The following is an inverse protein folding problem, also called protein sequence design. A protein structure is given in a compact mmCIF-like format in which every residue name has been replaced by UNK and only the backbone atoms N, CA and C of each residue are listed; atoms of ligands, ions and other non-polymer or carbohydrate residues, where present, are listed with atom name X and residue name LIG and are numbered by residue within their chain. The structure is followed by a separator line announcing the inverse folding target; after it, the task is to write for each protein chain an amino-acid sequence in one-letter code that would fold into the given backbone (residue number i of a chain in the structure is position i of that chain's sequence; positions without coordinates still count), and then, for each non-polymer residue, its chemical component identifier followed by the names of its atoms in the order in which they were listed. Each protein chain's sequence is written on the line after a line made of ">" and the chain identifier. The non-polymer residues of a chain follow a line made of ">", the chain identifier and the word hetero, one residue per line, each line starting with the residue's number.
data_IF_353285126539
#
_entry.id   IF_353285126539
#
_cell.length_a   1.000
_cell.length_b   1.000
_cell.length_c   1.000
_cell.angle_alpha   90.00
_cell.angle_beta   90.00
_cell.angle_gamma   90.00
#
_symmetry.space_group_name_H-M   'P 1'
#
loop_
_entity.id
_entity.type
_entity.pdbx_description
1 polymer ?
#
# COMPACT_ATOMS: atom_id res chain seq x y z
N UNK A 1 -17.32 -40.97 39.15
CA UNK A 1 -18.15 -39.78 39.01
C UNK A 1 -16.82 -38.44 38.85
N UNK A 2 -17.10 -38.50 37.25
CA UNK A 2 -16.27 -37.14 36.80
C UNK A 2 -16.37 -36.18 37.47
N UNK A 3 -15.74 -34.90 37.67
CA UNK A 3 -16.26 -33.32 38.14
C UNK A 3 -16.43 -32.65 36.81
N UNK A 4 -17.38 -32.53 36.30
CA UNK A 4 -17.94 -31.96 35.36
C UNK A 4 -17.80 -30.08 35.45
N UNK A 5 -17.08 -29.52 35.93
CA UNK A 5 -16.98 -28.00 36.32
C UNK A 5 -15.89 -28.36 37.27
N UNK A 6 -14.95 -27.10 36.77
CA UNK A 6 -14.33 -26.92 37.27
C UNK A 6 -13.71 -25.16 37.96
N UNK A 7 -13.77 -24.49 39.39
CA UNK A 7 -13.85 -23.46 39.86
C UNK A 7 -13.03 -23.07 40.11
N UNK A 8 -12.01 -22.42 39.51
CA UNK A 8 -10.89 -21.25 39.52
C UNK A 8 -11.21 -19.99 40.42
N UNK A 9 -10.46 -19.92 41.63
CA UNK A 9 -10.85 -18.38 42.61
C UNK A 9 -9.42 -17.90 42.41
N UNK A 10 -9.09 -16.98 42.06
CA UNK A 10 -7.81 -16.32 41.83
C UNK A 10 -8.62 -15.13 43.48
N UNK A 11 -8.08 -15.04 44.48
CA UNK A 11 -8.11 -14.28 45.63
C UNK A 11 -7.34 -13.03 46.13
N UNK A 12 -5.77 -13.25 45.26
CA UNK A 12 -5.17 -12.41 44.95
C UNK A 12 -4.49 -11.43 44.10
N UNK A 13 -5.51 -11.78 42.81
CA UNK A 13 -4.76 -11.17 41.31
C UNK A 13 -3.35 -11.79 40.79
N UNK A 14 -3.46 -12.81 41.56
CA UNK A 14 -1.77 -12.82 41.14
C UNK A 14 -2.14 -13.19 39.54
N UNK A 15 -2.70 -13.50 38.91
CA UNK A 15 -2.92 -13.70 37.16
C UNK A 15 -2.47 -12.82 36.92
N UNK A 16 -2.88 -11.68 37.22
CA UNK A 16 -2.62 -9.97 36.75
C UNK A 16 -1.31 -9.59 36.96
N UNK A 17 -0.51 -10.40 38.17
CA UNK A 17 1.06 -9.62 38.11
C UNK A 17 1.77 -10.38 37.85
N UNK A 18 1.40 -12.18 37.47
CA UNK A 18 2.94 -13.24 37.95
C UNK A 18 2.69 -13.50 36.20
N UNK A 19 1.62 -13.25 35.37
CA UNK A 19 1.59 -13.90 33.96
C UNK A 19 1.11 -15.47 34.37
N UNK A 20 0.36 -15.74 35.39
CA UNK A 20 0.27 -17.18 35.62
C UNK A 20 -0.43 -17.86 34.65
N UNK A 21 -0.04 -19.08 34.33
CA UNK A 21 -0.93 -19.94 33.29
C UNK A 21 -2.48 -19.96 33.46
N UNK A 22 -3.19 -19.57 32.80
CA UNK A 22 -4.36 -19.16 32.80
C UNK A 22 -4.92 -20.59 31.78
N UNK A 23 -6.00 -21.15 31.88
CA UNK A 23 -6.85 -22.21 31.44
C UNK A 23 -6.17 -22.09 29.77
N UNK A 24 -7.08 -20.92 29.25
CA UNK A 24 -6.46 -20.73 27.61
C UNK A 24 -4.80 -21.02 27.20
N UNK A 25 -3.65 -20.84 27.54
CA UNK A 25 -2.65 -21.55 28.00
C UNK A 25 -2.22 -22.89 27.84
N UNK A 26 -3.42 -23.76 28.10
CA UNK A 26 -2.85 -24.92 28.53
C UNK A 26 -3.76 -25.66 27.29
N UNK A 27 -4.70 -25.30 26.54
CA UNK A 27 -5.56 -25.59 25.47
C UNK A 27 -5.02 -25.24 24.25
N UNK A 28 -4.89 -24.44 24.34
CA UNK A 28 -4.48 -23.81 22.85
C UNK A 28 -2.94 -23.58 22.54
N UNK A 29 -2.75 -24.17 20.86
CA UNK A 29 -1.75 -24.99 20.51
C UNK A 29 -1.10 -23.11 20.02
N UNK A 30 -1.95 -22.14 19.84
CA UNK A 30 -1.58 -21.09 18.71
C UNK A 30 -1.24 -19.97 19.72
N UNK A 31 -0.32 -19.56 19.44
CA UNK A 31 0.13 -17.72 21.04
C UNK A 31 -1.32 -16.89 20.40
N UNK A 32 -1.62 -16.50 19.18
CA UNK A 32 -2.40 -15.72 18.59
C UNK A 32 -3.79 -16.15 19.32
N UNK A 33 -3.97 -17.29 19.24
CA UNK A 33 -5.35 -17.77 19.57
C UNK A 33 -5.93 -17.74 21.48
N UNK A 34 -4.61 -18.13 21.67
CA UNK A 34 -4.95 -17.81 23.28
C UNK A 34 -4.99 -17.14 23.43
N UNK A 35 -4.18 -15.69 23.19
CA UNK A 35 -4.31 -14.53 23.56
C UNK A 35 -6.25 -13.88 23.13
N UNK A 36 -6.36 -14.29 22.24
CA UNK A 36 -8.04 -14.26 22.00
C UNK A 36 -9.14 -15.28 22.60
N UNK A 37 -8.42 -15.64 23.36
CA UNK A 37 -9.57 -16.51 24.45
C UNK A 37 -9.28 -16.20 25.34
N UNK A 38 -8.33 -15.44 25.91
CA UNK A 38 -7.77 -14.87 27.37
C UNK A 38 -8.58 -13.73 27.22
N UNK A 39 -9.16 -12.44 25.97
CA UNK A 39 -9.37 -11.65 25.72
C UNK A 39 -11.52 -11.78 25.76
N UNK A 40 -11.50 -12.96 25.17
CA UNK A 40 -12.74 -13.28 25.10
C UNK A 40 -13.46 -14.15 26.71
N UNK A 41 -12.39 -14.53 27.53
CA UNK A 41 -12.90 -15.27 28.62
C UNK A 41 -13.05 -13.69 29.84
N UNK A 42 -12.54 -12.65 29.40
CA UNK A 42 -12.26 -11.39 30.50
C UNK A 42 -13.54 -11.11 29.95
N UNK A 43 -14.01 -10.44 28.85
CA UNK A 43 -15.27 -10.42 28.67
C UNK A 43 -16.82 -11.14 29.15
N UNK A 44 -16.98 -12.56 29.07
CA UNK A 44 -17.19 -13.29 29.98
C UNK A 44 -18.02 -14.01 31.22
N UNK A 45 -17.00 -12.93 32.29
CA UNK A 45 -17.25 -12.99 33.76
C UNK A 45 -18.23 -13.63 34.31
N UNK A 46 -17.93 -14.40 35.05
CA UNK A 46 -19.37 -14.78 36.11
C UNK A 46 -20.08 -15.56 35.28
N UNK A 47 -19.72 -16.62 34.14
CA UNK A 47 -20.51 -17.63 33.83
C UNK A 47 -19.66 -19.05 33.84
N UNK A 48 -20.25 -19.95 33.48
CA UNK A 48 -19.93 -21.41 33.44
C UNK A 48 -19.34 -21.42 31.78
N UNK A 49 -17.62 -21.93 31.83
CA UNK A 49 -17.28 -21.46 30.62
C UNK A 49 -17.10 -23.05 29.68
N UNK A 50 -17.67 -23.25 28.50
CA UNK A 50 -17.19 -24.23 27.62
C UNK A 50 -15.70 -23.96 26.78
N UNK A 51 -14.60 -24.55 27.32
CA UNK A 51 -13.57 -24.43 27.04
C UNK A 51 -12.93 -24.58 25.93
N UNK A 52 -13.84 -25.45 25.00
CA UNK A 52 -13.22 -26.51 23.57
C UNK A 52 -14.11 -25.49 22.75
N UNK A 53 -15.33 -24.88 23.63
CA UNK A 53 -16.33 -23.80 22.41
C UNK A 53 -15.50 -22.57 22.21
N UNK A 54 -15.08 -22.31 23.57
CA UNK A 54 -14.23 -20.30 23.34
C UNK A 54 -12.80 -20.80 22.53
N UNK A 55 -12.22 -21.66 22.46
CA UNK A 55 -11.21 -21.92 21.48
C UNK A 55 -11.50 -22.13 20.46
N UNK A 56 -12.43 -22.74 20.05
CA UNK A 56 -12.71 -22.73 18.65
C UNK A 56 -13.52 -21.29 18.02
N UNK A 57 -14.27 -21.01 18.49
CA UNK A 57 -14.74 -19.41 18.86
C UNK A 57 -13.45 -18.37 18.34
N UNK A 58 -12.45 -18.55 19.47
CA UNK A 58 -11.18 -18.02 18.92
C UNK A 58 -10.38 -18.04 18.07
N UNK A 59 -10.38 -19.50 17.93
CA UNK A 59 -9.76 -19.24 16.25
C UNK A 59 -10.43 -18.98 15.25
N UNK A 60 -11.57 -19.10 14.88
CA UNK A 60 -12.38 -17.83 14.07
C UNK A 60 -12.37 -16.54 14.34
N UNK A 61 -12.11 -15.89 14.97
CA UNK A 61 -12.34 -14.78 15.51
C UNK A 61 -10.44 -14.07 15.14
N UNK A 62 -9.83 -15.06 15.39
CA UNK A 62 -8.26 -14.49 15.06
C UNK A 62 -8.30 -14.91 13.24
N UNK A 63 -8.95 -15.47 12.70
CA UNK A 63 -8.90 -15.96 11.35
C UNK A 63 -9.80 -14.55 10.73
N UNK A 64 -10.80 -14.41 10.97
CA UNK A 64 -12.05 -13.20 10.76
C UNK A 64 -10.92 -11.78 10.82
N UNK A 65 -10.06 -11.45 12.17
CA UNK A 65 -9.38 -10.39 12.50
C UNK A 65 -8.08 -10.22 11.48
N UNK A 66 -7.54 -11.22 11.01
CA UNK A 66 -6.69 -11.23 9.64
C UNK A 66 -7.29 -11.44 7.99
N UNK A 67 -8.23 -11.48 8.37
CA UNK A 67 -8.79 -11.41 6.56
C UNK A 67 -9.26 -9.63 6.58
N UNK A 68 -9.95 -9.50 7.85
CA UNK A 68 -10.22 -7.71 7.68
C UNK A 68 -8.92 -6.87 7.70
N UNK A 69 -7.93 -6.99 8.02
CA UNK A 69 -6.55 -6.00 8.17
C UNK A 69 -5.68 -6.62 6.95
N UNK A 70 -5.92 -7.85 6.42
CA UNK A 70 -5.36 -8.11 4.91
C UNK A 70 -6.37 -6.88 3.64
N UNK A 71 -7.55 -7.17 3.98
CA UNK A 71 -8.55 -6.54 3.36
C UNK A 71 -8.31 -5.39 3.32
N UNK A 72 -8.05 -4.41 4.61
CA UNK A 72 -8.09 -3.05 4.61
C UNK A 72 -6.49 -2.48 4.05
N UNK A 73 -5.74 -3.54 4.13
CA UNK A 73 -4.37 -3.24 3.40
C UNK A 73 -4.29 -2.76 1.89
N UNK A 74 -5.13 -4.21 1.57
CA UNK A 74 -5.21 -4.13 -0.07
C UNK A 74 -6.06 -3.34 -0.76
N UNK A 75 -7.00 -2.63 0.47
CA UNK A 75 -7.77 -1.73 -0.24
C UNK A 75 -6.56 -0.42 0.04
N UNK A 76 -5.91 0.13 1.15
CA UNK A 76 -5.59 1.15 1.30
C UNK A 76 -4.14 1.05 -0.25
N UNK A 77 -3.87 0.16 -0.59
CA UNK A 77 -2.56 -0.15 -1.90
C UNK A 77 -3.10 0.02 -2.90
N UNK A 78 -4.47 -0.42 -3.21
CA UNK A 78 -5.78 0.04 -4.22
C UNK A 78 -5.34 1.38 -4.22
N UNK A 79 -5.66 2.07 -3.26
CA UNK A 79 -5.91 4.12 -3.12
C UNK A 79 -4.52 4.45 -3.31
N UNK A 80 -3.66 3.52 -2.85
CA UNK A 80 -2.41 4.49 -3.02
C UNK A 80 -1.84 4.30 -4.35
N UNK A 81 -2.12 2.99 -5.48
CA UNK A 81 -1.70 2.78 -6.95
C UNK A 81 -2.89 3.32 -7.73
N UNK A 82 -3.91 4.51 -7.37
CA UNK A 82 -4.77 5.26 -7.61
C UNK A 82 -4.05 6.06 -7.94
N UNK A 83 -3.49 6.88 -6.83
CA UNK A 83 -2.75 8.20 -6.69
C UNK A 83 -1.65 8.53 -7.46
N UNK A 84 -0.55 7.37 -7.40
CA UNK A 84 0.05 7.67 -8.24
C UNK A 84 0.52 6.54 -9.18
N UNK A 85 1.69 7.55 -10.12
CA UNK A 85 2.01 6.58 -11.44
C UNK A 85 3.18 5.58 -11.43
N UNK A 86 2.77 4.53 -11.95
CA UNK A 86 3.72 3.66 -12.04
C UNK A 86 4.68 4.05 -12.81
N UNK A 87 6.22 3.26 -12.15
CA UNK A 87 7.43 3.59 -12.22
C UNK A 87 7.25 3.12 -13.93
N UNK A 88 7.49 2.20 -14.30
CA UNK A 88 7.25 1.44 -15.32
C UNK A 88 6.60 2.35 -16.76
N UNK A 89 5.53 2.51 -16.24
CA UNK A 89 4.29 3.33 -16.88
C UNK A 89 5.22 4.92 -17.48
N UNK A 90 5.55 4.93 -16.35
CA UNK A 90 6.48 6.82 -16.69
C UNK A 90 7.56 6.13 -17.36
N UNK A 91 8.38 5.39 -17.24
CA UNK A 91 9.76 4.84 -18.06
C UNK A 91 9.36 4.92 -19.47
N UNK A 92 8.29 3.92 -19.81
CA UNK A 92 7.81 3.88 -21.18
C UNK A 92 7.12 5.26 -21.86
N UNK A 93 6.51 6.23 -21.09
CA UNK A 93 5.94 7.10 -21.87
C UNK A 93 7.19 8.21 -21.98
N UNK A 94 8.16 8.42 -21.15
CA UNK A 94 9.44 9.22 -21.84
C UNK A 94 10.48 8.83 -22.21
N UNK A 95 10.32 7.55 -23.48
CA UNK A 95 11.06 6.59 -23.87
C UNK A 95 12.44 6.42 -23.47
N UNK A 96 12.55 6.47 -21.69
CA UNK A 96 13.83 6.08 -21.20
C UNK A 96 14.16 4.70 -21.27
N UNK A 97 14.62 4.35 -21.97
CA UNK A 97 15.32 2.63 -22.31
C UNK A 97 16.28 2.45 -21.20
N UNK A 98 17.36 3.50 -20.35
CA UNK A 98 17.84 3.78 -19.63
C UNK A 98 17.68 3.15 -17.80
N UNK A 99 16.10 3.51 -18.15
CA UNK A 99 15.51 3.07 -16.84
C UNK A 99 14.66 1.99 -16.89
N UNK A 100 14.23 1.34 -17.79
CA UNK A 100 13.54 0.18 -17.87
C UNK A 100 14.84 -1.12 -18.08
N UNK A 101 16.27 -0.28 -18.79
CA UNK A 101 17.13 -1.39 -18.26
C UNK A 101 18.17 -1.50 -17.31
N UNK A 102 18.18 -0.67 -16.24
CA UNK A 102 18.99 -0.63 -15.55
C UNK A 102 19.17 -1.76 -14.61
N UNK A 103 20.59 -2.00 -14.84
CA UNK A 103 21.21 -2.85 -13.73
C UNK A 103 22.13 -2.28 -13.05
N UNK A 104 22.11 -3.00 -11.27
CA UNK A 104 22.96 -2.27 -10.87
C UNK A 104 24.21 -2.75 -10.44
N UNK A 105 25.46 -1.91 -10.53
CA UNK A 105 26.40 -2.40 -10.76
C UNK A 105 27.28 -2.39 -9.23
N UNK A 106 26.96 -1.47 -8.33
CA UNK A 106 27.62 -1.06 -6.97
C UNK A 106 26.64 -1.84 -6.16
N UNK A 107 27.36 -2.17 -4.74
CA UNK A 107 26.72 -2.52 -3.60
C UNK A 107 25.20 -1.55 -2.69
N UNK A 108 25.76 0.28 -3.20
CA UNK A 108 24.86 1.07 -2.84
C UNK A 108 23.62 0.63 -3.27
N UNK A 109 24.25 0.43 -5.04
CA UNK A 109 22.81 0.61 -5.77
C UNK A 109 21.76 -0.42 -5.27
N UNK A 110 22.27 -1.79 -4.62
CA UNK A 110 21.54 -3.12 -4.55
C UNK A 110 20.85 -2.94 -3.56
N UNK A 111 21.13 -1.51 -2.56
CA UNK A 111 20.17 -1.77 -1.41
C UNK A 111 19.21 -1.20 -1.92
N UNK A 112 18.31 -1.49 -0.48
CA UNK A 112 16.72 -0.80 -1.12
C UNK A 112 16.61 0.74 -0.64
N UNK A 113 16.16 1.39 -1.48
CA UNK A 113 15.56 3.02 -1.46
C UNK A 113 15.49 3.63 -0.11
N UNK A 114 16.59 4.60 0.08
CA UNK A 114 16.20 5.53 1.40
C UNK A 114 15.31 6.05 1.29
N UNK A 115 14.08 5.90 2.90
CA UNK A 115 13.05 6.69 2.78
C UNK A 115 12.91 8.35 2.43
N UNK A 116 14.43 9.04 2.37
CA UNK A 116 14.44 10.26 1.83
C UNK A 116 13.86 9.84 0.07
N UNK A 117 14.63 9.02 -0.08
CA UNK A 117 14.30 8.75 -2.15
C UNK A 117 12.95 8.20 -1.87
N UNK A 118 12.34 7.36 -1.40
CA UNK A 118 10.92 7.15 -1.69
C UNK A 118 9.94 8.36 -1.17
N UNK A 119 10.28 9.14 0.06
CA UNK A 119 9.35 10.34 -0.07
C UNK A 119 9.17 11.42 -0.84
N UNK A 120 11.02 11.86 -1.50
CA UNK A 120 11.37 12.34 -2.55
C UNK A 120 10.36 12.13 -3.90
N UNK A 121 10.52 10.47 -4.22
CA UNK A 121 9.43 9.95 -5.46
C UNK A 121 8.02 10.13 -5.43
N UNK A 122 7.74 9.78 -4.41
CA UNK A 122 5.55 10.48 -4.00
C UNK A 122 5.49 11.45 -3.50
N UNK A 123 6.27 12.58 -3.58
CA UNK A 123 6.13 14.10 -4.15
C UNK A 123 6.25 14.30 -5.15
N UNK A 124 6.81 13.96 -6.54
CA UNK A 124 6.80 13.92 -7.78
C UNK A 124 5.42 13.03 -8.41
N UNK A 125 4.93 12.60 -7.41
CA UNK A 125 3.76 11.60 -8.01
C UNK A 125 3.99 10.11 -8.42
N UNK A 126 5.11 9.56 -8.12
CA UNK A 126 5.92 8.25 -8.69
C UNK A 126 5.09 7.21 -7.45
N UNK A 127 4.75 6.00 -8.10
CA UNK A 127 4.51 4.87 -7.03
C UNK A 127 5.72 4.19 -6.71
N UNK A 128 6.00 4.19 -5.20
CA UNK A 128 7.39 3.60 -4.91
C UNK A 128 7.47 2.13 -4.44
N UNK A 129 6.19 1.69 -4.04
CA UNK A 129 6.45 0.00 -3.72
C UNK A 129 6.78 -0.77 -4.54
N UNK A 130 6.81 -0.37 -6.00
CA UNK A 130 7.61 -0.72 -7.00
C UNK A 130 9.06 -0.70 -7.67
N UNK A 131 9.84 0.26 -6.65
CA UNK A 131 11.40 0.89 -7.06
C UNK A 131 12.40 0.00 -6.27
N UNK A 132 12.54 -0.78 -6.59
CA UNK A 132 12.96 -2.46 -6.46
C UNK A 132 14.45 -1.97 -5.45
N UNK A 133 15.61 -0.46 -5.95
CA UNK A 133 16.76 -0.81 -5.36
C UNK A 133 17.05 0.72 -5.32
N UNK A 134 17.84 1.27 -4.67
CA UNK A 134 18.44 2.53 -4.36
C UNK A 134 19.10 3.24 -5.58
N UNK A 135 19.86 2.24 -6.49
CA UNK A 135 20.40 2.48 -7.70
C UNK A 135 19.21 3.68 -8.97
N UNK A 136 17.93 2.27 -8.53
CA UNK A 136 16.84 2.92 -9.74
C UNK A 136 15.93 4.50 -8.89
N UNK A 137 16.40 4.51 -7.99
CA UNK A 137 15.42 5.55 -7.17
C UNK A 137 16.13 6.65 -7.69
N UNK A 138 17.56 6.42 -7.35
CA UNK A 138 18.82 7.61 -8.01
C UNK A 138 17.93 8.19 -9.27
N UNK A 139 18.66 7.30 -10.34
CA UNK A 139 18.38 7.50 -11.71
C UNK A 139 16.88 8.15 -12.11
N UNK A 140 15.64 7.65 -11.29
CA UNK A 140 14.37 8.26 -11.10
C UNK A 140 14.12 9.65 -11.28
N UNK A 141 14.73 10.20 -9.86
CA UNK A 141 15.10 11.07 -9.37
C UNK A 141 15.88 12.18 -9.77
N UNK A 142 16.84 11.71 -10.54
CA UNK A 142 17.45 12.64 -11.14
C UNK A 142 16.94 12.95 -12.91
N UNK A 143 16.48 11.74 -13.24
CA UNK A 143 15.74 12.24 -14.76
C UNK A 143 13.97 13.22 -14.41
N UNK A 144 13.86 13.16 -13.34
CA UNK A 144 12.51 14.16 -12.85
C UNK A 144 12.97 15.20 -12.61
N UNK A 145 13.95 15.71 -11.96
CA UNK A 145 14.87 16.67 -11.97
C UNK A 145 14.82 16.96 -12.88
N UNK A 146 15.55 16.54 -13.72
CA UNK A 146 16.37 16.90 -15.81
C UNK A 146 15.27 17.79 -15.89
N UNK A 147 13.76 16.66 -16.27
CA UNK A 147 12.55 16.51 -16.69
C UNK A 147 11.60 18.47 -16.21
N UNK A 148 11.86 18.54 -15.03
CA UNK A 148 11.03 19.56 -14.42
C UNK A 148 11.85 20.96 -14.88
N UNK A 149 13.83 21.29 -14.67
CA UNK A 149 14.56 21.99 -15.32
C UNK A 149 14.20 22.05 -16.98
N UNK A 150 13.35 21.42 -17.36
CA UNK A 150 13.72 21.28 -19.18
C UNK A 150 12.34 21.78 -19.22
N UNK A 151 11.26 21.72 -18.23
CA UNK A 151 10.10 22.35 -18.62
C UNK A 151 8.88 21.20 -19.01
N UNK A 152 9.66 20.24 -19.11
CA UNK A 152 8.46 18.89 -19.72
C UNK A 152 7.17 18.52 -18.79
N UNK A 153 6.51 17.79 -19.52
CA UNK A 153 5.02 17.10 -19.00
C UNK A 153 5.47 16.50 -17.16
N UNK A 154 4.80 16.39 -15.99
CA UNK A 154 5.14 15.95 -14.79
C UNK A 154 4.50 14.47 -15.51
N UNK A 155 4.96 13.35 -14.14
CA UNK A 155 4.12 12.40 -14.63
C UNK A 155 2.93 12.05 -13.85
N UNK A 156 2.23 12.98 -13.26
CA UNK A 156 0.53 13.30 -13.12
C UNK A 156 -0.09 13.72 -14.18
N UNK A 157 0.38 14.55 -14.99
CA UNK A 157 -0.14 15.08 -16.40
C UNK A 157 0.05 13.53 -17.07
N UNK A 158 1.05 13.61 -17.41
CA UNK A 158 1.21 12.03 -18.57
C UNK A 158 0.62 11.35 -18.44
N UNK A 159 0.34 10.42 -17.17
CA UNK A 159 -0.65 9.75 -16.68
C UNK A 159 -2.06 10.01 -16.84
N UNK A 160 -2.66 11.46 -16.56
CA UNK A 160 -3.91 11.97 -16.79
C UNK A 160 -4.21 11.91 -18.24
N UNK A 161 -3.24 12.39 -18.95
CA UNK A 161 -3.88 12.58 -20.66
C UNK A 161 -3.76 11.18 -21.12
N UNK A 162 -2.69 10.48 -21.19
CA UNK A 162 -2.49 9.27 -21.26
C UNK A 162 -3.81 8.38 -21.35
N UNK A 163 -4.30 8.75 -20.21
CA UNK A 163 -5.33 8.12 -19.30
C UNK A 163 -6.87 8.02 -20.15
N UNK A 164 -6.74 9.05 -20.84
CA UNK A 164 -7.26 9.80 -22.16
C UNK A 164 -7.23 8.96 -23.75
N UNK A 165 -6.13 8.47 -23.83
CA UNK A 165 -5.80 8.21 -25.24
C UNK A 165 -5.26 8.95 -25.80
N UNK A 166 -4.39 10.21 -25.08
CA UNK A 166 -3.06 11.17 -25.72
C UNK A 166 -2.07 9.80 -25.79
N UNK A 167 -1.00 10.34 -26.46
CA UNK A 167 -0.13 9.88 -27.36
C UNK A 167 0.90 10.92 -27.12
N UNK A 168 2.46 10.24 -26.13
CA UNK A 168 3.73 10.64 -26.68
C UNK A 168 3.50 11.91 -25.29
N UNK A 169 3.20 11.86 -24.57
CA UNK A 169 2.69 13.08 -23.62
C UNK A 169 3.67 13.15 -22.65
N UNK A 170 4.52 12.29 -22.71
CA UNK A 170 6.03 12.26 -22.47
C UNK A 170 7.03 13.43 -22.21
N UNK A 171 6.80 13.90 -23.85
CA UNK A 171 7.33 14.31 -24.97
C UNK A 171 7.02 16.19 -24.80
N UNK A 172 5.89 16.83 -24.11
CA UNK A 172 5.24 17.61 -24.08
C UNK A 172 5.91 18.70 -23.11
N UNK A 173 5.83 19.97 -23.37
CA UNK A 173 5.94 20.65 -22.26
C UNK A 173 5.05 20.82 -21.45
N UNK A 174 5.50 21.48 -20.33
CA UNK A 174 4.00 21.72 -19.03
C UNK A 174 2.79 22.14 -18.87
N UNK A 175 3.13 23.28 -20.04
CA UNK A 175 2.19 24.42 -20.19
C UNK A 175 1.05 23.91 -21.47
N UNK A 176 1.84 23.23 -22.63
CA UNK A 176 0.99 22.72 -23.04
C UNK A 176 -0.32 21.39 -22.90
N UNK A 177 0.79 20.51 -20.94
CA UNK A 177 -0.43 19.28 -21.21
C UNK A 177 -1.26 20.26 -20.09
N UNK A 178 -0.96 20.99 -19.41
CA UNK A 178 -1.38 21.77 -18.49
C UNK A 178 -2.91 22.65 -19.58
N UNK A 179 -2.72 23.63 -19.97
CA UNK A 179 -4.00 23.63 -21.39
C UNK A 179 -4.87 22.80 -21.45
N UNK A 180 -4.10 21.57 -22.28
CA UNK A 180 -5.00 20.49 -22.41
C UNK A 180 -5.95 19.94 -21.38
N UNK A 181 -5.41 19.85 -20.34
CA UNK A 181 -5.68 19.58 -19.04
C UNK A 181 -7.31 20.26 -18.34
N UNK A 182 -6.89 21.41 -18.48
CA UNK A 182 -7.95 22.94 -18.36
C UNK A 182 -9.00 22.67 -19.31
N UNK A 183 -8.62 22.37 -20.91
CA UNK A 183 -9.37 22.18 -21.57
C UNK A 183 -10.95 20.98 -21.43
N UNK A 184 -9.78 20.06 -21.07
CA UNK A 184 -10.76 18.49 -20.79
C UNK A 184 -11.65 19.24 -19.26
N UNK A 185 -11.16 19.89 -18.80
CA UNK A 185 -11.66 20.38 -17.02
C UNK A 185 -13.22 21.45 -17.50
N UNK A 186 -12.96 22.07 -18.13
CA UNK A 186 -13.99 23.34 -18.91
C UNK A 186 -14.88 22.57 -19.80
N UNK A 187 -14.86 20.85 -20.18
CA UNK A 187 -15.36 20.36 -21.19
C UNK A 187 -16.41 19.04 -20.62
N UNK A 188 -16.06 19.40 -18.79
CA UNK A 188 -17.07 18.14 -17.72
C UNK A 188 -16.06 17.48 -18.17
N UNK A 189 -14.79 16.96 -18.18
CA UNK A 189 -14.06 15.87 -17.90
C UNK A 189 -14.25 14.97 -19.25
N UNK A 190 -15.04 15.46 -19.98
CA UNK A 190 -14.32 14.99 -21.49
C UNK A 190 -13.41 15.31 -22.57
N UNK A 191 -12.89 14.73 -23.18
CA UNK A 191 -12.18 15.34 -24.37
C UNK A 191 -13.23 16.54 -25.28
N UNK A 192 -12.78 17.49 -25.61
CA UNK A 192 -13.32 18.64 -26.20
C UNK A 192 -13.83 18.01 -27.98
N UNK A 193 -14.80 18.31 -28.63
CA UNK A 193 -15.33 18.40 -29.39
C UNK A 193 -13.92 18.54 -30.48
N UNK A 194 -13.80 17.87 -31.80
CA UNK A 194 -12.97 18.30 -32.64
C UNK A 194 -11.41 17.62 -32.48
N UNK A 195 -11.28 17.26 -30.78
CA UNK A 195 -9.91 16.53 -30.39
C UNK A 195 -9.48 14.96 -31.18
N UNK A 196 -8.87 14.94 -31.86
CA UNK A 196 -8.70 13.43 -31.65
C UNK A 196 -7.28 12.91 -30.70
N UNK A 197 -7.68 12.17 -29.69
CA UNK A 197 -6.53 12.47 -28.77
C UNK A 197 -5.40 11.63 -29.25
N UNK A 198 -5.84 10.74 -30.07
CA UNK A 198 -3.97 9.98 -30.42
C UNK A 198 -3.99 10.55 -31.73
N UNK A 199 -4.02 11.64 -32.35
CA UNK A 199 -3.10 12.27 -33.05
C UNK A 199 -2.90 13.75 -32.97
N UNK A 200 -3.64 13.96 -31.65
CA UNK A 200 -3.25 15.13 -30.92
C UNK A 200 -1.72 15.66 -30.69
N UNK A 201 -0.83 16.47 -31.39
CA UNK A 201 0.26 17.24 -31.31
C UNK A 201 0.10 18.62 -30.73
N UNK A 202 0.78 18.68 -29.40
CA UNK A 202 1.02 20.41 -28.56
C UNK A 202 1.31 20.94 -30.14
N UNK A 203 1.13 22.45 -30.01
CA UNK A 203 2.02 23.48 -30.63
C UNK A 203 2.96 23.82 -29.61
#
# INVERSE_FOLDING_TARGET
>A
PGKEELLLLDFLWHTERHELCRPAHLICESPEVTKKMVENMEEETGVVLDLEAMEAKSAEDVVAEREEALAKQLAEMRKRKRKFVDPLQFEMSIHAEDLSSYVPNFGWEMAPPSEKQLKALEKYGIFTDEVGNAGKANLLLDRLNKRRNEGLSTPKQIRFLESRGFRNVGMWNFESARNMIDRIAANGWRIPHGIRASEYLPN
#
